data_IF_422431871000
#
_entry.id   IF_422431871000
#
_cell.length_a   1.000
_cell.length_b   1.000
_cell.length_c   1.000
_cell.angle_alpha   90.00
_cell.angle_beta   90.00
_cell.angle_gamma   90.00
#
_symmetry.space_group_name_H-M   'P 1'
#
loop_
_entity.id
_entity.type
_entity.pdbx_description
1 polymer ?
#
# COMPACT_ATOMS: atom_id res chain seq x y z
N UNK A 1 -32.44 14.58 -28.92
CA UNK A 1 -31.49 13.88 -27.64
C UNK A 1 -30.36 13.53 -27.63
N UNK A 2 -29.65 13.99 -27.77
CA UNK A 2 -27.87 13.69 -27.98
C UNK A 2 -27.43 12.46 -26.39
N UNK A 3 -26.48 11.61 -27.14
CA UNK A 3 -26.23 10.81 -26.03
C UNK A 3 -24.40 11.16 -25.53
N UNK A 4 -24.30 10.97 -24.28
CA UNK A 4 -23.34 11.12 -23.92
C UNK A 4 -22.06 10.75 -23.66
N UNK A 5 -20.98 11.56 -24.11
CA UNK A 5 -20.02 11.34 -24.50
C UNK A 5 -18.82 10.09 -23.34
N UNK A 6 -18.75 8.89 -23.53
CA UNK A 6 -17.44 8.78 -22.76
C UNK A 6 -16.22 8.98 -23.06
N UNK A 7 -15.55 9.72 -21.76
CA UNK A 7 -14.78 9.77 -21.93
C UNK A 7 -13.49 8.94 -21.59
N UNK A 8 -12.59 8.22 -22.70
CA UNK A 8 -11.25 7.13 -22.03
C UNK A 8 -10.54 7.97 -21.38
N UNK A 9 -10.05 7.19 -20.04
CA UNK A 9 -8.74 7.81 -19.38
C UNK A 9 -7.62 7.10 -20.19
N UNK A 10 -6.54 7.64 -20.01
CA UNK A 10 -5.16 7.38 -20.65
C UNK A 10 -4.44 6.04 -20.29
N UNK A 11 -4.02 5.37 -21.08
CA UNK A 11 -3.03 4.25 -20.77
C UNK A 11 -1.63 4.56 -20.48
N UNK A 12 -1.37 4.55 -19.56
CA UNK A 12 0.27 4.55 -19.41
C UNK A 12 0.95 3.11 -18.42
N UNK A 13 0.06 1.88 -19.81
CA UNK A 13 0.91 0.70 -19.08
C UNK A 13 1.77 -0.07 -20.07
N UNK A 14 1.99 0.47 -21.21
CA UNK A 14 2.63 -0.32 -22.51
C UNK A 14 4.18 -0.16 -22.68
N UNK A 15 4.71 0.75 -22.42
CA UNK A 15 6.11 1.06 -22.00
C UNK A 15 7.26 0.21 -21.37
N UNK A 16 7.22 0.10 -19.98
CA UNK A 16 7.51 -0.91 -18.72
C UNK A 16 7.75 -2.28 -19.16
N UNK A 17 6.26 -2.88 -19.54
CA UNK A 17 6.17 -4.22 -19.67
C UNK A 17 6.72 -4.39 -21.09
N UNK A 18 7.49 -3.46 -22.08
CA UNK A 18 8.28 -4.23 -23.19
C UNK A 18 9.57 -4.57 -22.79
N UNK A 19 10.25 -3.40 -21.87
CA UNK A 19 11.63 -3.24 -21.86
C UNK A 19 11.77 -4.51 -20.50
N UNK A 20 10.85 -5.10 -19.62
CA UNK A 20 11.24 -6.56 -19.20
C UNK A 20 11.00 -7.70 -19.43
N UNK A 21 10.15 -8.00 -20.58
CA UNK A 21 9.83 -8.82 -21.58
C UNK A 21 11.53 -9.13 -22.18
N UNK A 22 12.66 -8.06 -22.09
CA UNK A 22 13.91 -8.13 -23.09
C UNK A 22 14.86 -8.62 -22.33
N UNK A 23 14.68 -8.64 -20.70
CA UNK A 23 16.33 -9.43 -20.08
C UNK A 23 15.61 -10.94 -19.80
N UNK A 24 16.48 -11.71 -20.28
CA UNK A 24 16.77 -12.90 -19.47
C UNK A 24 17.25 -13.06 -17.73
N UNK A 25 16.81 -14.08 -17.18
CA UNK A 25 17.33 -14.17 -15.57
C UNK A 25 18.43 -14.65 -15.83
N UNK A 26 19.42 -14.16 -14.87
CA UNK A 26 20.99 -14.94 -14.57
C UNK A 26 20.52 -15.53 -13.10
N UNK A 27 21.20 -16.30 -13.16
CA UNK A 27 20.68 -17.81 -11.95
C UNK A 27 21.36 -17.45 -10.85
N UNK A 28 20.69 -17.42 -10.06
CA UNK A 28 20.73 -17.76 -8.32
C UNK A 28 21.83 -16.88 -7.57
N UNK A 29 21.39 -16.03 -6.58
CA UNK A 29 21.02 -16.64 -4.63
C UNK A 29 20.34 -14.91 -4.33
N UNK A 30 19.74 -15.46 -3.34
CA UNK A 30 19.07 -14.27 -2.38
C UNK A 30 17.81 -13.91 -2.93
N UNK A 31 16.70 -14.27 -2.15
CA UNK A 31 14.92 -13.89 -2.05
C UNK A 31 14.94 -12.74 -3.50
N UNK A 32 14.01 -13.86 -4.03
CA UNK A 32 13.50 -13.00 -5.18
C UNK A 32 12.20 -12.33 -4.41
N UNK A 33 12.04 -11.30 -4.09
CA UNK A 33 10.52 -10.54 -4.14
C UNK A 33 10.28 -10.35 -5.25
N UNK A 34 10.11 -11.70 -6.22
CA UNK A 34 8.86 -10.99 -7.18
C UNK A 34 7.32 -11.41 -7.01
N UNK A 35 7.13 -10.31 -6.61
CA UNK A 35 5.63 -9.43 -6.90
C UNK A 35 4.91 -11.01 -7.14
N UNK A 36 4.88 -11.57 -6.12
CA UNK A 36 3.34 -12.62 -6.18
C UNK A 36 2.12 -11.76 -6.36
N UNK A 37 1.45 -12.01 -7.69
CA UNK A 37 0.05 -10.99 -8.30
C UNK A 37 -0.87 -11.86 -7.90
N UNK A 38 -0.79 -12.19 -5.86
CA UNK A 38 -2.15 -12.37 -5.64
C UNK A 38 -2.24 -12.36 -4.34
N UNK A 39 -1.46 -10.91 -3.98
CA UNK A 39 -1.71 -10.47 -2.33
C UNK A 39 -3.19 -9.51 -2.59
N UNK A 40 -4.12 -10.56 -1.26
CA UNK A 40 -5.35 -9.32 -1.17
C UNK A 40 -5.14 -7.95 -1.25
N UNK A 41 -5.94 -7.36 -1.74
CA UNK A 41 -5.75 -5.70 -1.49
C UNK A 41 -6.44 -5.13 0.04
N UNK A 42 -5.11 -4.65 0.76
CA UNK A 42 -5.41 -3.54 2.15
C UNK A 42 -6.43 -2.61 1.73
N UNK A 43 -7.35 -2.34 2.56
CA UNK A 43 -7.98 -1.02 2.34
C UNK A 43 -7.15 -0.04 3.60
N UNK A 44 -7.19 1.18 3.25
CA UNK A 44 -6.22 2.02 4.14
C UNK A 44 -6.49 3.33 4.17
N UNK A 45 -6.82 3.72 4.98
CA UNK A 45 -7.56 5.34 5.27
C UNK A 45 -6.14 6.18 5.71
N UNK A 46 -5.68 7.23 4.97
CA UNK A 46 -4.64 8.03 5.00
C UNK A 46 -5.20 9.77 5.71
N UNK A 47 -5.00 10.32 6.45
CA UNK A 47 -5.31 11.46 6.93
C UNK A 47 -3.97 12.20 7.75
N UNK A 48 -4.42 13.45 8.28
CA UNK A 48 -3.83 14.17 9.01
C UNK A 48 -4.51 14.35 10.57
N UNK A 49 -3.78 14.36 11.46
CA UNK A 49 -4.18 14.93 12.92
C UNK A 49 -2.64 15.96 13.64
N UNK A 50 -3.35 17.32 13.33
CA UNK A 50 -2.22 18.64 13.48
C UNK A 50 -0.70 18.76 12.93
N UNK A 51 -0.37 17.92 13.70
CA UNK A 51 1.51 17.73 12.72
C UNK A 51 1.65 16.60 12.83
N UNK A 52 0.49 15.44 12.46
CA UNK A 52 0.88 14.04 12.16
C UNK A 52 0.62 13.61 10.79
N UNK A 53 1.17 12.53 9.96
CA UNK A 53 0.46 11.83 9.58
C UNK A 53 -0.05 10.45 10.30
N UNK A 54 -1.32 10.01 9.78
CA UNK A 54 -2.37 8.96 10.27
C UNK A 54 -2.35 8.00 9.19
N UNK A 55 -2.18 7.02 9.25
CA UNK A 55 -2.84 5.65 8.40
C UNK A 55 -3.78 4.75 9.37
N UNK A 56 -4.74 4.15 8.71
CA UNK A 56 -5.48 2.94 9.36
C UNK A 56 -5.54 2.25 8.47
N UNK A 57 -5.84 0.84 8.67
CA UNK A 57 -6.10 -0.45 7.98
C UNK A 57 -6.72 -1.31 8.75
N UNK A 58 -7.84 -1.84 8.50
CA UNK A 58 -8.32 -3.15 9.19
C UNK A 58 -7.33 -4.50 8.96
N UNK A 59 -7.48 -4.98 9.87
CA UNK A 59 -6.72 -6.25 9.61
C UNK A 59 -6.97 -7.36 10.69
N UNK A 60 -8.35 -7.63 10.95
CA UNK A 60 -9.08 -8.20 11.46
C UNK A 60 -8.36 -9.89 11.06
N UNK A 61 -8.11 -10.55 11.96
CA UNK A 61 -7.45 -12.10 12.03
C UNK A 61 -6.26 -12.39 10.95
N UNK A 62 -5.45 -11.49 11.42
CA UNK A 62 -4.09 -11.09 11.37
C UNK A 62 -3.37 -10.89 12.45
N UNK A 63 -2.21 -11.60 13.00
CA UNK A 63 -1.34 -11.99 14.40
C UNK A 63 -0.92 -10.43 14.29
N UNK A 64 -0.33 -9.63 15.28
CA UNK A 64 1.09 -8.42 14.72
C UNK A 64 2.29 -9.35 14.34
N UNK A 65 2.33 -10.34 14.75
CA UNK A 65 3.67 -10.84 14.61
C UNK A 65 4.21 -11.50 13.08
N UNK A 66 2.48 -11.44 12.29
CA UNK A 66 2.68 -11.50 10.76
C UNK A 66 2.71 -10.46 10.08
N UNK A 67 2.70 -9.13 10.25
CA UNK A 67 2.26 -7.77 10.14
C UNK A 67 3.70 -7.04 10.04
N UNK A 68 3.92 -7.00 8.38
CA UNK A 68 5.18 -5.80 8.30
C UNK A 68 4.97 -4.10 7.76
N UNK A 69 5.84 -3.41 8.20
CA UNK A 69 5.27 -2.32 8.00
C UNK A 69 6.74 -1.71 7.97
N UNK A 70 6.85 -1.33 6.62
CA UNK A 70 7.86 -0.38 5.94
C UNK A 70 8.02 0.96 5.24
N UNK A 71 8.73 1.54 5.79
CA UNK A 71 9.06 3.01 4.68
C UNK A 71 10.19 3.01 4.48
N UNK A 72 9.98 3.03 3.16
CA UNK A 72 11.46 3.42 2.17
C UNK A 72 11.06 4.74 1.25
N UNK A 73 11.87 5.37 1.61
CA UNK A 73 11.57 6.90 1.03
C UNK A 73 10.45 7.78 1.49
N UNK A 74 9.49 7.62 0.40
CA UNK A 74 8.25 8.51 0.65
C UNK A 74 7.27 7.28 0.44
N UNK A 75 7.17 5.57 0.61
CA UNK A 75 6.63 4.86 0.35
C UNK A 75 6.33 3.76 1.78
N UNK A 76 5.71 4.00 2.03
CA UNK A 76 4.73 3.32 3.00
C UNK A 76 4.39 1.75 2.86
N UNK A 77 4.65 0.61 3.24
CA UNK A 77 4.33 -0.10 2.44
C UNK A 77 3.73 -0.98 3.92
N UNK A 78 2.60 -1.76 3.74
CA UNK A 78 1.94 -2.87 4.72
C UNK A 78 2.08 -4.25 4.54
N UNK A 79 2.27 -4.98 4.78
CA UNK A 79 2.16 -6.66 4.77
C UNK A 79 1.80 -7.37 5.50
N UNK A 80 1.13 -8.62 5.11
CA UNK A 80 0.96 -9.27 6.24
C UNK A 80 0.05 -10.64 5.60
N UNK A 81 -0.18 -11.34 6.65
CA UNK A 81 -1.25 -12.73 6.23
C UNK A 81 -2.21 -12.68 7.15
N UNK A 82 -3.38 -13.18 6.65
CA UNK A 82 -4.76 -13.98 7.53
C UNK A 82 -4.65 -15.33 7.28
N UNK A 83 -5.02 -15.64 8.48
CA UNK A 83 -4.93 -17.11 8.12
C UNK A 83 -7.01 -17.73 8.76
N UNK A 84 -7.25 -18.80 8.43
CA UNK A 84 -8.47 -19.39 8.53
C UNK A 84 -7.99 -19.82 9.55
N UNK A 85 -9.15 -20.10 10.23
CA UNK A 85 -9.29 -20.92 11.86
C UNK A 85 -10.40 -22.31 11.81
N UNK A 86 -10.84 -22.12 10.69
CA UNK A 86 -12.14 -23.09 10.35
C UNK A 86 -11.81 -23.80 9.30
N UNK A 87 -11.81 -25.61 9.55
CA UNK A 87 -11.58 -26.30 8.21
C UNK A 87 -12.90 -26.47 7.52
N UNK A 88 -13.88 -25.69 7.23
CA UNK A 88 -14.76 -26.08 5.76
C UNK A 88 -14.40 -26.18 4.84
N UNK A 89 -15.03 -27.51 4.12
CA UNK A 89 -14.55 -27.83 2.56
C UNK A 89 -14.91 -26.48 1.73
N UNK A 90 -14.52 -26.68 0.47
CA UNK A 90 -14.90 -25.76 -0.31
C UNK A 90 -16.59 -26.22 -0.58
N UNK A 91 -16.65 -27.09 -1.03
CA UNK A 91 -18.14 -27.10 -1.21
C UNK A 91 -19.29 -27.41 -0.27
N UNK A 92 -19.10 -26.73 0.94
CA UNK A 92 -19.78 -26.99 1.98
C UNK A 92 -20.06 -25.10 2.55
N UNK A 93 -19.43 -24.07 1.38
CA UNK A 93 -19.68 -23.13 1.47
C UNK A 93 -20.75 -23.00 0.67
N UNK A 94 -21.99 -21.81 1.54
CA UNK A 94 -23.36 -21.54 1.08
C UNK A 94 -22.75 -20.05 0.34
N UNK A 95 -21.94 -19.06 1.11
CA UNK A 95 -21.18 -18.08 0.46
C UNK A 95 -19.68 -17.41 1.22
N UNK A 96 -18.42 -17.05 0.16
CA UNK A 96 -17.50 -16.67 0.73
C UNK A 96 -17.01 -15.50 0.33
N UNK A 97 -17.36 -14.32 0.92
CA UNK A 97 -16.85 -13.01 0.95
C UNK A 97 -15.78 -12.75 1.20
N UNK A 98 -14.93 -13.40 2.89
CA UNK A 98 -14.17 -13.33 3.06
C UNK A 98 -12.68 -13.37 2.76
N UNK A 99 -11.48 -12.74 2.64
CA UNK A 99 -10.18 -13.18 2.21
C UNK A 99 -9.30 -13.62 3.34
N UNK A 100 -8.90 -14.94 3.00
CA UNK A 100 -7.71 -15.31 3.33
C UNK A 100 -6.55 -15.54 2.45
N UNK A 101 -5.46 -15.31 3.65
CA UNK A 101 -3.87 -15.01 2.92
C UNK A 101 -3.26 -13.71 3.06
N UNK A 102 -1.95 -13.87 2.06
CA UNK A 102 -1.54 -12.96 1.81
C UNK A 102 -2.02 -11.53 1.90
N UNK A 103 -1.99 -10.12 2.20
CA UNK A 103 -2.62 -9.14 2.30
C UNK A 103 -1.27 -7.86 2.01
N UNK A 104 -1.49 -7.09 0.61
CA UNK A 104 -0.29 -5.76 0.82
C UNK A 104 -0.87 -4.57 0.51
N UNK A 105 -0.49 -3.11 1.09
CA UNK A 105 -0.53 -2.12 0.47
C UNK A 105 0.49 -1.39 0.36
N UNK A 106 0.75 -0.26 -0.54
CA UNK A 106 1.91 0.27 -0.85
C UNK A 106 1.50 1.85 -0.83
N UNK A 107 1.83 3.17 0.08
CA UNK A 107 1.11 3.78 -0.50
C UNK A 107 1.73 5.14 -0.57
N UNK A 108 2.20 5.74 -1.12
CA UNK A 108 2.84 7.61 -1.18
C UNK A 108 2.39 8.39 -0.29
N UNK A 109 3.24 8.67 1.00
CA UNK A 109 2.80 9.51 1.72
C UNK A 109 3.21 10.73 1.18
N UNK A 110 1.86 11.72 1.51
CA UNK A 110 1.55 12.59 1.05
C UNK A 110 2.49 13.56 1.68
N UNK A 111 3.51 14.32 2.20
CA UNK A 111 4.12 14.96 3.40
C UNK A 111 5.46 13.99 3.80
N UNK A 112 6.30 15.37 3.63
CA UNK A 112 7.32 14.78 4.39
C UNK A 112 6.94 14.25 5.68
N UNK A 113 7.86 13.23 6.14
CA UNK A 113 7.93 12.45 7.74
C UNK A 113 9.47 12.46 8.41
N UNK A 114 8.90 12.50 9.68
CA UNK A 114 10.28 12.02 10.65
C UNK A 114 9.90 10.08 10.62
N UNK A 115 10.39 9.52 10.00
CA UNK A 115 10.24 8.59 9.79
C UNK A 115 11.46 7.40 10.82
N UNK A 116 11.92 7.92 11.80
CA UNK A 116 12.40 7.76 12.98
C UNK A 116 11.73 7.61 14.31
N UNK A 117 10.43 8.59 14.46
CA UNK A 117 9.64 8.53 15.03
C UNK A 117 8.22 7.92 14.90
N UNK A 118 8.18 6.99 13.48
CA UNK A 118 6.91 6.37 13.81
C UNK A 118 6.48 5.42 14.66
N UNK A 119 5.13 5.29 14.70
CA UNK A 119 4.79 4.46 16.08
C UNK A 119 3.71 3.66 15.03
N UNK A 120 3.44 2.23 15.33
CA UNK A 120 2.39 1.09 15.01
C UNK A 120 1.87 0.66 16.34
N UNK A 121 0.64 0.52 16.09
CA UNK A 121 -0.33 -0.24 17.26
C UNK A 121 -1.34 -0.63 16.38
N UNK A 122 -2.07 -2.16 17.04
CA UNK A 122 -3.03 -2.53 16.76
C UNK A 122 -3.65 -3.00 17.87
N UNK A 123 -4.98 -2.08 17.64
CA UNK A 123 -6.59 -2.34 18.79
C UNK A 123 -7.50 -3.22 17.76
N UNK A 124 -7.95 -4.37 18.54
CA UNK A 124 -9.78 -4.39 18.18
C UNK A 124 -9.52 -4.97 16.55
N UNK A 125 -7.66 -5.19 16.18
CA UNK A 125 -7.56 -5.81 14.70
C UNK A 125 -8.17 -4.23 13.19
N UNK A 126 -7.59 -3.69 14.61
CA UNK A 126 -7.44 -1.89 13.55
C UNK A 126 -5.84 -2.06 13.72
N UNK A 127 -5.25 -1.34 12.57
CA UNK A 127 -3.68 -1.19 12.74
C UNK A 127 -3.90 0.18 12.62
N UNK A 128 -2.87 1.17 13.78
CA UNK A 128 -3.30 2.55 12.86
C UNK A 128 -1.40 2.97 13.20
N UNK A 129 -0.98 3.28 12.08
CA UNK A 129 0.41 4.34 11.88
C UNK A 129 0.11 5.80 12.24
N UNK A 130 1.35 6.33 12.95
CA UNK A 130 0.97 7.26 13.56
C UNK A 130 2.69 7.88 13.11
N UNK A 131 2.69 8.95 12.46
CA UNK A 131 4.03 9.63 12.15
C UNK A 131 4.46 11.23 12.17
N UNK A 132 5.23 11.55 12.72
CA UNK A 132 5.29 12.84 12.74
C UNK A 132 5.80 13.76 11.62
N UNK A 133 4.68 14.94 11.10
CA UNK A 133 5.62 15.22 9.75
C UNK A 133 6.82 16.46 10.50
N UNK A 134 7.97 16.42 9.13
CA UNK A 134 8.39 17.21 9.17
C UNK A 134 7.97 18.35 9.50
N UNK A 135 8.94 19.50 10.14
CA UNK A 135 8.82 20.60 10.80
C UNK A 135 9.21 21.57 9.49
N UNK A 136 7.77 22.06 8.45
CA UNK A 136 7.94 22.48 6.83
C UNK A 136 8.84 23.32 6.52
N UNK A 137 9.25 23.01 5.34
CA UNK A 137 10.17 23.85 4.15
C UNK A 137 10.00 24.91 4.11
N UNK A 138 10.61 25.72 4.09
CA UNK A 138 10.45 27.38 4.16
C UNK A 138 9.71 27.38 2.63
N UNK A 139 8.56 27.96 2.46
CA UNK A 139 8.15 28.27 1.20
C UNK A 139 8.98 29.62 0.68
N UNK A 140 9.78 29.44 -0.49
CA UNK A 140 10.60 29.85 -1.08
C UNK A 140 9.97 30.50 -2.35
N UNK A 141 9.71 31.83 -2.29
CA UNK A 141 8.90 32.15 -3.43
C UNK A 141 10.03 32.19 -4.77
N UNK A 142 9.05 31.85 -5.90
CA UNK A 142 9.75 31.67 -7.02
C UNK A 142 9.13 32.91 -7.74
N UNK A 143 10.11 33.65 -8.57
CA UNK A 143 10.40 34.20 -9.01
C UNK A 143 10.03 34.17 -10.98
N UNK A 144 9.07 34.32 -11.34
CA UNK A 144 9.11 34.05 -12.54
C UNK A 144 9.67 35.24 -13.77
N UNK A 145 10.56 34.82 -14.49
CA UNK A 145 10.81 35.97 -15.26
C UNK A 145 10.25 35.90 -16.57
N UNK A 146 9.65 36.64 -17.60
CA UNK A 146 9.27 37.03 -19.22
C UNK A 146 10.93 36.76 -19.94
N UNK A 147 11.00 35.90 -20.86
CA UNK A 147 11.92 35.95 -22.05
C UNK A 147 11.88 36.96 -23.33
#
# INVERSE_FOLDING_TARGET
MPNPITISKPQADNFFSLLIKQMKPAKETGEHWAESHDDGQLSVDVGQADDKLVVVATIAGAKPEDISVNINNDLLTIRGRREKEIGIEEKDYFYKECYWGTFSRTIVLPVDVLTDEAKATIKNGVLTIVIPKESSKKNVPIKVIDE
#
